data_IF_824198056359
#
_entry.id   IF_824198056359
#
_cell.length_a   1.000
_cell.length_b   1.000
_cell.length_c   1.000
_cell.angle_alpha   90.00
_cell.angle_beta   90.00
_cell.angle_gamma   90.00
#
_symmetry.space_group_name_H-M   'P 1'
#
loop_
_entity.id
_entity.type
_entity.pdbx_description
1 polymer ?
#
# COMPACT_ATOMS: atom_id res chain seq x y z
N UNK A 1 2.06 19.34 5.97
CA UNK A 1 0.72 18.77 5.69
C UNK A 1 0.21 17.26 5.84
N UNK A 2 -0.59 17.30 6.97
CA UNK A 2 -0.99 15.75 7.33
C UNK A 2 -1.75 15.33 6.83
N UNK A 3 -1.62 14.71 6.10
CA UNK A 3 -2.97 14.18 5.22
C UNK A 3 -3.27 12.99 6.17
N UNK A 4 -4.77 13.28 6.26
CA UNK A 4 -5.71 12.27 7.26
C UNK A 4 -6.29 11.26 6.27
N UNK A 5 -5.15 10.41 5.58
CA UNK A 5 -5.84 9.43 4.85
C UNK A 5 -6.58 8.18 5.75
N UNK A 6 -7.92 8.16 5.10
CA UNK A 6 -9.02 7.02 5.40
C UNK A 6 -8.48 5.67 5.15
N UNK A 7 -7.97 4.79 6.27
CA UNK A 7 -7.17 3.73 6.16
C UNK A 7 -8.53 2.20 5.61
N UNK A 8 -9.92 2.80 6.04
CA UNK A 8 -10.53 2.13 5.18
C UNK A 8 -10.90 2.01 3.97
N UNK A 9 -11.04 3.12 3.19
CA UNK A 9 -10.92 3.67 1.72
C UNK A 9 -9.79 3.32 1.02
N UNK A 10 -8.43 3.66 1.33
CA UNK A 10 -7.60 3.41 1.25
C UNK A 10 -7.05 1.68 0.73
N UNK A 11 -7.28 1.16 1.93
CA UNK A 11 -7.42 -0.35 2.02
C UNK A 11 -8.40 -0.94 0.85
N UNK A 12 -9.48 -0.53 0.47
CA UNK A 12 -10.17 -0.97 -0.45
C UNK A 12 -9.95 -0.74 -1.92
N UNK A 13 -9.73 0.73 -1.91
CA UNK A 13 -8.38 1.45 -2.92
C UNK A 13 -7.56 0.45 -3.49
N UNK A 14 -6.82 -0.20 -2.50
CA UNK A 14 -5.53 -0.76 -2.92
C UNK A 14 -6.50 -2.40 -3.48
N UNK A 15 -7.02 -2.99 -2.52
CA UNK A 15 -7.95 -4.01 -3.24
C UNK A 15 -8.10 -4.66 -4.59
N UNK A 16 -8.41 -3.07 -5.11
CA UNK A 16 -8.80 -2.85 -6.33
C UNK A 16 -7.97 -2.30 -6.95
N UNK A 17 -6.68 -2.33 -7.40
CA UNK A 17 -5.91 -1.88 -7.88
C UNK A 17 -5.02 -2.90 -8.94
N UNK A 18 -5.53 -3.46 -9.87
CA UNK A 18 -5.06 -4.34 -10.84
C UNK A 18 -3.86 -3.87 -11.53
N UNK A 19 -3.31 -2.98 -11.73
CA UNK A 19 -1.84 -2.29 -11.31
C UNK A 19 -0.98 -3.62 -10.62
N UNK A 20 -1.26 -4.02 -9.82
CA UNK A 20 -0.68 -5.27 -8.66
C UNK A 20 -1.28 -6.44 -8.34
N UNK A 21 -0.33 -7.29 -8.31
CA UNK A 21 -0.85 -8.57 -8.28
C UNK A 21 -1.87 -8.97 -7.04
N UNK A 22 -2.44 -9.63 -6.73
CA UNK A 22 -3.03 -10.08 -5.44
C UNK A 22 -1.99 -9.82 -3.86
N UNK A 23 -1.00 -10.91 -4.63
CA UNK A 23 0.09 -10.79 -3.27
C UNK A 23 0.59 -9.52 -3.05
N UNK A 24 0.68 -8.49 -4.06
CA UNK A 24 1.57 -7.42 -3.97
C UNK A 24 0.14 -6.29 -3.34
N UNK A 25 -1.00 -6.47 -3.56
CA UNK A 25 -1.72 -5.58 -2.46
C UNK A 25 -2.19 -6.05 -1.28
N UNK A 26 -1.81 -7.29 -1.16
CA UNK A 26 -1.71 -7.57 0.22
C UNK A 26 -0.69 -7.49 1.12
N UNK A 27 0.32 -7.25 0.19
CA UNK A 27 1.24 -6.52 1.10
C UNK A 27 1.26 -4.84 1.20
N UNK A 28 1.13 -4.39 0.13
CA UNK A 28 0.68 -2.71 0.70
C UNK A 28 -0.05 -2.05 1.94
N UNK A 29 -1.47 -3.20 1.72
CA UNK A 29 -2.17 -2.98 2.59
C UNK A 29 -1.94 -3.38 3.81
N UNK A 30 -1.29 -3.87 4.42
CA UNK A 30 -0.35 -4.41 5.52
C UNK A 30 0.22 -3.23 5.88
N UNK A 31 0.91 -2.96 5.15
CA UNK A 31 2.29 -1.82 5.06
C UNK A 31 1.00 -0.66 5.71
N UNK A 32 0.31 -0.20 4.99
CA UNK A 32 -0.65 0.61 5.00
C UNK A 32 -1.53 0.55 6.33
N UNK A 33 -1.98 -0.20 6.95
CA UNK A 33 -2.71 -0.40 8.41
C UNK A 33 -1.99 -0.38 9.13
N UNK A 34 -0.63 -1.21 9.31
CA UNK A 34 0.47 -0.74 9.93
C UNK A 34 0.99 0.55 10.05
N UNK A 35 0.76 1.16 9.28
CA UNK A 35 1.63 2.51 9.02
C UNK A 35 1.00 3.74 10.65
N UNK A 36 2.04 4.51 11.03
CA UNK A 36 1.14 5.10 12.05
C UNK A 36 2.35 6.50 11.47
N UNK A 37 1.14 8.16 11.33
CA UNK A 37 1.58 8.77 10.04
C UNK A 37 2.30 8.72 9.26
N UNK A 38 1.80 7.68 8.37
CA UNK A 38 2.35 7.63 7.01
C UNK A 38 3.91 6.64 7.19
N UNK A 39 4.52 6.23 8.49
CA UNK A 39 5.58 5.53 8.95
C UNK A 39 4.85 4.02 9.57
N UNK A 40 5.46 2.99 8.67
CA UNK A 40 5.46 1.46 8.75
C UNK A 40 6.84 0.81 9.85
N UNK A 41 6.97 0.55 11.07
CA UNK A 41 7.49 -0.05 11.36
C UNK A 41 8.24 -1.29 11.56
N UNK A 42 7.28 -2.13 10.85
CA UNK A 42 7.52 -3.59 10.85
C UNK A 42 7.55 -3.99 9.69
N UNK A 43 9.00 -5.08 10.46
CA UNK A 43 9.55 -5.53 9.13
C UNK A 43 9.17 -6.42 8.21
N UNK A 44 9.83 -6.93 7.38
CA UNK A 44 9.33 -7.59 6.03
C UNK A 44 9.03 -9.23 6.76
N UNK A 45 9.59 -9.56 7.51
CA UNK A 45 9.45 -10.99 8.22
C UNK A 45 7.76 -10.82 9.45
N UNK A 46 7.83 -9.85 10.08
CA UNK A 46 6.22 -9.58 10.05
C UNK A 46 5.04 -9.93 9.13
N UNK A 47 5.65 -9.23 7.95
CA UNK A 47 4.51 -8.93 6.96
C UNK A 47 4.18 -10.41 6.11
N UNK A 48 5.27 -11.09 6.03
CA UNK A 48 5.65 -12.63 5.89
C UNK A 48 5.12 -13.74 6.04
N UNK A 49 4.98 -13.66 7.85
CA UNK A 49 4.21 -14.69 8.56
C UNK A 49 2.35 -14.07 8.73
N UNK A 50 2.52 -12.68 8.69
CA UNK A 50 0.96 -12.18 8.23
C UNK A 50 0.28 -12.52 7.24
N UNK A 51 0.96 -12.94 5.74
CA UNK A 51 0.49 -13.46 4.59
C UNK A 51 0.92 -15.22 4.51
N UNK A 52 1.60 -15.89 5.34
CA UNK A 52 1.68 -16.85 5.32
C UNK A 52 2.64 -17.05 3.56
N UNK A 53 3.49 -16.49 3.26
CA UNK A 53 4.50 -16.35 2.28
C UNK A 53 5.68 -16.09 2.64
N UNK A 54 6.74 -16.19 1.34
CA UNK A 54 8.28 -16.40 1.50
C UNK A 54 8.72 -14.29 2.00
N UNK A 55 9.62 -14.19 2.76
CA UNK A 55 10.22 -12.95 3.11
C UNK A 55 10.64 -12.35 1.91
N UNK A 56 11.48 -13.19 1.09
CA UNK A 56 11.98 -12.69 -0.21
C UNK A 56 10.77 -12.44 -1.02
N UNK A 57 9.66 -12.45 -1.14
CA UNK A 57 8.17 -12.08 -1.73
C UNK A 57 8.32 -10.53 -1.24
N UNK A 58 8.21 -10.61 0.21
CA UNK A 58 7.96 -9.30 0.51
C UNK A 58 8.95 -8.49 0.14
N UNK A 59 10.33 -8.60 0.49
CA UNK A 59 11.44 -7.98 0.03
C UNK A 59 11.27 -7.41 -1.56
N UNK A 60 11.21 -8.51 -2.55
CA UNK A 60 10.65 -8.05 -3.99
C UNK A 60 9.93 -6.75 -4.48
N UNK A 61 8.52 -6.81 -3.28
CA UNK A 61 7.45 -6.16 -3.63
C UNK A 61 8.24 -5.32 -2.99
N UNK A 62 8.36 -4.87 -1.58
CA UNK A 62 9.07 -3.51 -1.34
C UNK A 62 9.80 -2.15 -2.11
N UNK A 63 11.14 -3.64 -2.71
CA UNK A 63 11.65 -2.87 -3.64
C UNK A 63 10.94 -2.24 -4.77
N UNK A 64 10.35 -3.54 -5.63
CA UNK A 64 9.29 -2.45 -6.79
C UNK A 64 8.44 -1.33 -6.11
N UNK A 65 7.41 -1.66 -4.91
CA UNK A 65 6.86 0.15 -4.84
C UNK A 65 8.07 0.95 -4.15
N UNK A 66 8.92 0.92 -3.75
CA UNK A 66 10.20 1.90 -4.01
C UNK A 66 10.78 2.65 -5.04
N UNK A 67 10.82 1.86 -6.32
CA UNK A 67 11.78 1.90 -7.35
C UNK A 67 10.50 2.90 -8.10
N UNK A 68 8.98 2.61 -7.74
CA UNK A 68 7.67 3.59 -8.35
C UNK A 68 7.27 4.44 -7.71
N UNK A 69 8.45 4.55 -6.66
CA UNK A 69 8.06 6.37 -5.82
C UNK A 69 6.65 6.02 -5.08
N UNK A 70 6.12 4.27 -4.48
CA UNK A 70 4.71 4.28 -3.98
C UNK A 70 5.45 4.45 -2.72
N UNK A 71 6.38 3.88 -1.83
CA UNK A 71 7.14 4.02 -0.50
C UNK A 71 8.35 4.45 -0.79
N UNK A 72 8.96 4.73 0.72
CA UNK A 72 10.42 5.14 0.40
C UNK A 72 11.00 4.06 1.86
N UNK A 73 12.34 3.82 1.86
CA UNK A 73 12.92 3.25 2.75
C UNK A 73 13.61 4.18 3.75
N UNK A 74 13.96 4.68 5.04
CA UNK A 74 14.68 4.80 5.53
C UNK A 74 15.24 4.23 6.44
N UNK A 75 16.57 3.85 6.13
CA UNK A 75 17.61 2.83 6.99
C UNK A 75 17.77 3.00 7.97
N UNK A 76 17.62 2.45 9.21
CA UNK A 76 18.22 2.93 11.00
C UNK A 76 19.52 2.80 10.60
N UNK A 77 20.01 3.80 11.53
CA UNK A 77 21.15 4.00 12.14
C UNK A 77 21.91 2.99 12.73
N UNK A 78 21.35 2.38 13.55
CA UNK A 78 21.19 1.59 14.91
C UNK A 78 20.50 0.27 14.81
N UNK A 79 18.92 -0.14 14.40
CA UNK A 79 18.34 -1.07 13.93
C UNK A 79 18.46 -1.50 12.52
N UNK A 80 18.47 -3.14 12.40
CA UNK A 80 18.15 -4.02 11.33
C UNK A 80 17.03 -3.64 10.89
N UNK A 81 15.74 -2.81 10.84
CA UNK A 81 14.74 -2.14 10.91
C UNK A 81 14.44 -1.44 9.86
N UNK A 82 14.78 -1.16 8.92
CA UNK A 82 14.28 -0.16 8.27
C UNK A 82 12.86 0.58 8.16
N UNK A 83 12.72 1.92 8.35
CA UNK A 83 11.08 2.53 8.19
C UNK A 83 10.74 2.52 7.21
N UNK A 84 9.32 2.24 6.70
CA UNK A 84 8.98 2.11 5.21
C UNK A 84 7.90 3.37 5.56
N UNK A 85 8.14 4.36 4.36
CA UNK A 85 7.55 5.26 4.36
C UNK A 85 6.18 5.45 3.07
N UNK A 86 5.08 5.95 3.72
CA UNK A 86 4.49 5.56 2.31
C UNK A 86 4.39 6.97 1.68
N UNK A 87 4.40 7.06 0.55
CA UNK A 87 4.16 8.22 -0.27
C UNK A 87 2.51 8.17 -0.46
N UNK A 88 2.01 9.78 0.31
CA UNK A 88 0.79 10.05 0.65
C UNK A 88 0.08 10.08 -0.62
N UNK A 89 0.72 11.15 -1.60
CA UNK A 89 0.86 11.32 -2.35
C UNK A 89 0.30 9.82 -4.18
N UNK A 90 1.09 9.32 -3.96
CA UNK A 90 1.01 8.19 -4.52
C UNK A 90 -0.51 7.11 -3.89
N UNK A 91 -0.42 7.15 -3.09
CA UNK A 91 -1.35 6.18 -2.13
C UNK A 91 -3.23 6.98 -2.24
N UNK A 92 -2.62 8.63 -2.38
CA UNK A 92 -4.02 9.11 -2.75
C UNK A 92 -4.10 8.94 -4.43
N UNK A 93 -3.55 8.90 -5.13
CA UNK A 93 -3.56 8.21 -6.76
C UNK A 93 -4.54 7.36 -6.80
N UNK A 94 -3.96 6.15 -6.26
CA UNK A 94 -4.71 4.91 -5.74
C UNK A 94 -6.27 4.88 -5.60
N UNK A 95 -6.95 5.96 -4.71
CA UNK A 95 -7.89 5.97 -3.58
C UNK A 95 -8.79 6.83 -5.06
N UNK A 96 -8.33 7.93 -5.62
CA UNK A 96 -8.66 8.80 -6.65
C UNK A 96 -9.40 7.65 -8.05
N UNK A 97 -8.22 6.94 -8.29
CA UNK A 97 -8.10 5.70 -9.16
C UNK A 97 -9.56 5.09 -8.91
N UNK A 98 -9.42 4.49 -7.59
CA UNK A 98 -10.57 3.72 -7.27
C UNK A 98 -12.19 4.48 -7.31
N UNK A 99 -12.14 5.43 -6.94
CA UNK A 99 -13.56 6.43 -6.93
C UNK A 99 -13.92 6.75 -8.33
N UNK A 100 -12.73 7.00 -9.10
CA UNK A 100 -12.80 6.96 -10.25
C UNK A 100 -14.01 5.75 -11.34
N UNK A 101 -13.20 4.67 -10.74
CA UNK A 101 -13.71 3.58 -11.54
C UNK A 101 -15.50 3.27 -10.95
N UNK A 102 -15.35 3.47 -9.64
CA UNK A 102 -16.78 3.35 -9.12
C UNK A 102 -17.80 4.27 -9.68
N UNK A 103 -17.59 5.31 -10.36
CA UNK A 103 -18.25 6.51 -10.57
C UNK A 103 -18.54 6.07 -12.12
N UNK A 104 -17.76 5.59 -12.79
CA UNK A 104 -18.22 4.93 -14.32
C UNK A 104 -19.09 4.00 -14.36
N UNK A 105 -18.63 2.83 -13.00
CA UNK A 105 -19.50 1.63 -13.53
C UNK A 105 -21.10 2.14 -12.98
N UNK A 106 -21.23 2.84 -11.79
CA UNK A 106 -22.67 3.65 -11.47
C UNK A 106 -23.11 4.27 -12.44
N UNK A 107 -22.82 4.98 -13.29
CA UNK A 107 -23.15 5.52 -14.38
C UNK A 107 -23.90 4.74 -15.65
N UNK A 108 -22.75 3.47 -15.92
CA UNK A 108 -23.26 2.39 -16.55
C UNK A 108 -24.91 1.78 -16.11
N UNK A 109 -24.95 1.63 -14.89
CA UNK A 109 -25.98 0.69 -14.24
C UNK A 109 -27.17 1.47 -14.32
N UNK A 110 -27.44 2.84 -14.88
CA UNK A 110 -28.81 4.00 -14.39
C UNK A 110 -28.85 4.13 -15.99
N UNK A 111 -27.91 3.05 -17.22
CA UNK A 111 -28.23 3.06 -18.38
C UNK A 111 -29.06 1.77 -19.10
N UNK A 112 -28.74 1.11 -18.34
CA UNK A 112 -29.63 -0.45 -18.51
C UNK A 112 -30.58 -0.85 -18.21
#
# INVERSE_FOLDING_TARGET
MTVNMDISTLSLAIDNYEYYTKTQRAILKIIAKTSIDGECKVGSIFIAQQLNISRTSVYKAIQKFTREQNLSVKKGSKTKHGTIILNAKSMQTIIDLYKAKQRIQNSNKHIS
#
